data_IF_560646623522
#
_entry.id   IF_560646623522
#
_cell.length_a   1.000
_cell.length_b   1.000
_cell.length_c   1.000
_cell.angle_alpha   90.00
_cell.angle_beta   90.00
_cell.angle_gamma   90.00
#
_symmetry.space_group_name_H-M   'P 1'
#
loop_
_entity.id
_entity.type
_entity.pdbx_description
1 polymer ?
#
# COMPACT_ATOMS: atom_id res chain seq x y z
N UNK A 1 -16.52 5.26 5.72
CA UNK A 1 -17.40 3.57 5.62
C UNK A 1 -15.92 3.36 5.47
N UNK A 2 -15.35 2.32 6.19
CA UNK A 2 -14.29 1.58 5.75
C UNK A 2 -14.52 0.58 4.77
N UNK A 3 -13.29 0.62 3.81
CA UNK A 3 -13.97 -0.22 2.36
C UNK A 3 -13.59 -1.96 3.25
N UNK A 4 -14.91 -2.30 2.64
CA UNK A 4 -14.93 -3.80 2.97
C UNK A 4 -13.69 -4.97 2.36
N UNK A 5 -13.28 -5.46 3.39
CA UNK A 5 -12.09 -6.54 3.55
C UNK A 5 -12.29 -7.33 2.82
N UNK A 6 -11.49 -7.88 1.43
CA UNK A 6 -12.01 -8.50 0.92
C UNK A 6 -11.87 -10.31 1.14
N UNK A 7 -12.32 -11.02 0.87
CA UNK A 7 -12.23 -12.57 1.36
C UNK A 7 -11.24 -13.03 0.00
N UNK A 8 -10.41 -14.25 0.42
CA UNK A 8 -9.70 -14.77 -0.56
C UNK A 8 -10.67 -16.03 -1.22
N UNK A 9 -10.56 -15.97 -2.41
CA UNK A 9 -10.84 -17.11 -3.12
C UNK A 9 -10.18 -18.49 -2.60
N UNK A 10 -10.41 -19.30 -2.14
CA UNK A 10 -9.36 -20.11 -1.07
C UNK A 10 -9.43 -21.55 -1.46
N UNK A 11 -10.36 -21.65 -2.76
CA UNK A 11 -10.76 -22.64 -3.45
C UNK A 11 -9.45 -22.80 -5.10
N UNK A 12 -9.49 -21.29 -5.07
CA UNK A 12 -8.90 -21.32 -6.86
C UNK A 12 -6.87 -20.79 -5.92
N UNK A 13 -7.19 -20.64 -5.18
CA UNK A 13 -5.95 -19.85 -4.45
C UNK A 13 -5.56 -20.54 -3.45
N UNK A 14 -4.16 -21.39 -2.62
CA UNK A 14 -3.58 -21.17 -1.58
C UNK A 14 -3.09 -19.95 -0.72
N UNK A 15 -3.18 -19.02 0.11
CA UNK A 15 -2.44 -18.15 0.63
C UNK A 15 -1.85 -18.70 1.63
N UNK A 16 -0.53 -18.29 1.73
CA UNK A 16 0.21 -18.85 3.07
C UNK A 16 1.15 -17.38 3.54
N UNK A 17 0.37 -16.86 4.61
CA UNK A 17 1.09 -15.38 4.90
C UNK A 17 2.32 -16.12 5.72
N UNK A 18 3.53 -15.97 5.57
CA UNK A 18 4.50 -16.32 5.98
C UNK A 18 5.71 -15.10 6.89
N UNK A 19 6.44 -15.14 8.15
CA UNK A 19 7.71 -14.45 8.55
C UNK A 19 8.72 -14.11 7.74
N UNK A 20 9.73 -13.51 8.16
CA UNK A 20 10.81 -13.38 7.50
C UNK A 20 11.64 -14.95 7.42
N UNK A 21 11.77 -15.46 7.95
CA UNK A 21 11.87 -16.78 7.86
C UNK A 21 11.07 -18.25 7.41
N UNK A 22 9.77 -18.01 6.64
CA UNK A 22 9.00 -18.35 5.69
C UNK A 22 8.39 -19.33 7.03
N UNK A 23 8.14 -18.98 7.94
CA UNK A 23 6.95 -19.87 8.69
C UNK A 23 5.78 -19.11 8.58
N UNK A 24 4.24 -19.89 9.21
CA UNK A 24 3.57 -19.10 8.92
C UNK A 24 2.74 -17.93 10.13
N UNK A 25 2.44 -16.98 9.82
CA UNK A 25 2.30 -15.79 10.93
C UNK A 25 0.60 -16.30 11.69
N UNK A 26 0.56 -16.06 12.63
CA UNK A 26 -0.71 -16.13 13.70
C UNK A 26 -2.04 -15.10 12.63
N UNK A 27 -3.51 -15.79 12.42
CA UNK A 27 -4.12 -14.67 12.51
C UNK A 27 -4.63 -13.37 13.04
N UNK A 28 -4.57 -12.37 12.14
CA UNK A 28 -4.42 -11.07 12.44
C UNK A 28 -3.24 -10.28 12.56
N UNK A 29 -1.83 -10.85 12.07
CA UNK A 29 -0.94 -10.70 12.08
C UNK A 29 -0.38 -10.07 10.61
N UNK A 30 0.55 -9.22 10.22
CA UNK A 30 0.89 -8.89 8.91
C UNK A 30 1.96 -9.92 8.59
N UNK A 31 2.26 -10.39 7.98
CA UNK A 31 3.18 -11.36 7.27
C UNK A 31 3.87 -10.35 6.39
N UNK A 32 5.27 -10.94 6.29
CA UNK A 32 6.69 -10.69 5.79
C UNK A 32 6.23 -10.60 4.84
N UNK A 33 5.92 -11.90 3.66
CA UNK A 33 5.43 -12.28 2.78
C UNK A 33 4.39 -13.19 2.31
N UNK A 34 3.79 -13.76 1.20
CA UNK A 34 2.89 -14.31 0.77
C UNK A 34 3.00 -15.46 0.12
N UNK A 35 2.90 -16.18 0.17
CA UNK A 35 3.56 -17.63 -0.41
C UNK A 35 2.07 -17.86 -1.85
N UNK A 36 2.34 -18.00 -2.58
CA UNK A 36 0.81 -18.26 -3.44
C UNK A 36 1.34 -19.73 -3.94
N UNK A 37 -0.53 -21.01 -3.91
CA UNK A 37 -0.13 -21.92 -4.58
C UNK A 37 -1.29 -22.00 -5.61
N UNK A 38 -1.35 -21.75 -6.92
CA UNK A 38 -2.48 -22.03 -8.08
C UNK A 38 -3.07 -23.01 -7.97
N UNK A 39 -4.44 -23.46 -7.85
CA UNK A 39 -4.80 -24.98 -7.96
C UNK A 39 -5.52 -24.67 -9.46
N UNK A 40 -5.57 -24.01 -9.97
CA UNK A 40 -6.67 -23.61 -11.24
C UNK A 40 -5.78 -23.86 -12.61
N UNK A 41 -4.72 -23.55 -12.42
CA UNK A 41 -3.30 -22.90 -13.45
C UNK A 41 -2.81 -25.13 -13.74
N UNK A 42 -3.20 -25.15 -14.57
CA UNK A 42 -3.06 -26.49 -14.90
C UNK A 42 -1.38 -26.52 -16.07
N UNK A 43 -1.38 -25.09 -16.73
CA UNK A 43 -0.55 -25.38 -18.01
C UNK A 43 1.20 -24.91 -17.37
N UNK A 44 0.95 -23.93 -16.19
CA UNK A 44 2.25 -23.66 -15.73
C UNK A 44 1.58 -23.54 -14.06
N UNK A 45 1.76 -24.79 -13.42
CA UNK A 45 1.15 -24.50 -12.00
C UNK A 45 2.54 -23.85 -11.03
N UNK A 46 2.08 -23.14 -10.54
CA UNK A 46 2.76 -22.10 -9.62
C UNK A 46 2.65 -23.06 -8.20
N UNK A 47 3.27 -23.13 -7.51
CA UNK A 47 3.63 -23.92 -5.86
C UNK A 47 4.54 -22.78 -4.91
N UNK A 48 3.64 -22.44 -4.19
CA UNK A 48 4.42 -21.53 -2.96
C UNK A 48 5.03 -20.58 -3.72
N UNK A 49 4.65 -20.03 -4.54
CA UNK A 49 5.90 -18.88 -4.97
C UNK A 49 5.57 -17.39 -4.32
N UNK A 50 6.51 -17.01 -4.15
CA UNK A 50 6.79 -15.84 -3.24
C UNK A 50 6.51 -14.33 -3.52
N UNK A 51 5.51 -13.63 -3.72
CA UNK A 51 4.18 -12.68 -4.07
C UNK A 51 5.56 -11.81 -3.71
N UNK A 52 6.26 -11.82 -3.10
CA UNK A 52 6.74 -10.36 -2.01
C UNK A 52 5.92 -9.36 -1.79
N UNK A 53 4.42 -9.35 -1.30
CA UNK A 53 3.63 -9.10 -1.11
C UNK A 53 3.07 -9.07 0.10
N UNK A 54 2.85 -8.30 1.23
CA UNK A 54 2.49 -8.63 3.22
C UNK A 54 0.82 -8.29 2.69
N UNK A 55 0.02 -9.19 3.44
CA UNK A 55 -1.18 -9.66 3.83
C UNK A 55 -1.94 -9.74 5.16
N UNK A 56 -2.73 -8.83 6.11
CA UNK A 56 -2.91 -9.75 7.46
C UNK A 56 -4.65 -10.83 6.94
N UNK A 57 -4.03 -11.56 7.11
CA UNK A 57 -5.26 -13.09 7.10
C UNK A 57 -6.33 -12.88 8.21
N UNK A 58 -7.65 -12.86 8.34
CA UNK A 58 -8.49 -13.19 9.87
C UNK A 58 -9.14 -14.46 9.53
N UNK A 59 -9.19 -14.96 10.87
CA UNK A 59 -10.06 -16.13 10.81
C UNK A 59 -12.06 -16.04 11.06
N UNK A 60 -12.38 -14.59 10.66
CA UNK A 60 -13.39 -14.04 10.70
C UNK A 60 -13.82 -14.49 9.27
N UNK A 61 -15.66 -14.46 8.99
CA UNK A 61 -15.90 -14.78 7.66
C UNK A 61 -16.44 -13.29 6.72
N UNK A 62 -16.18 -13.21 5.39
CA UNK A 62 -16.89 -12.40 4.88
C UNK A 62 -18.47 -11.67 5.25
N UNK A 63 -18.78 -10.88 5.41
CA UNK A 63 -20.10 -10.41 5.49
C UNK A 63 -20.82 -10.32 4.76
N UNK A 64 -19.90 -11.18 3.25
CA UNK A 64 -21.00 -10.98 1.82
C UNK A 64 -21.60 -12.62 1.87
N UNK A 65 -21.47 -13.65 3.12
CA UNK A 65 -21.42 -15.27 3.58
C UNK A 65 -20.98 -15.81 2.97
N UNK A 66 -19.65 -15.71 2.47
CA UNK A 66 -18.57 -16.55 1.85
C UNK A 66 -17.79 -16.75 3.24
N UNK A 67 -17.78 -18.19 2.95
CA UNK A 67 -17.13 -19.40 4.02
C UNK A 67 -15.60 -18.82 3.92
N UNK A 68 -15.03 -18.23 3.30
CA UNK A 68 -13.33 -17.79 3.12
C UNK A 68 -12.67 -16.84 3.78
N UNK A 69 -11.60 -16.96 4.35
CA UNK A 69 -10.61 -16.03 4.98
C UNK A 69 -10.74 -14.66 4.97
N UNK A 70 -11.13 -13.78 5.69
CA UNK A 70 -10.96 -12.53 5.29
C UNK A 70 -9.56 -12.32 5.04
N UNK A 71 -8.77 -10.82 4.22
CA UNK A 71 -7.58 -10.73 3.65
C UNK A 71 -7.65 -9.23 3.89
N UNK A 72 -6.55 -8.26 4.53
CA UNK A 72 -5.83 -7.30 4.30
C UNK A 72 -5.15 -7.01 3.64
N UNK A 73 -5.07 -6.32 2.71
CA UNK A 73 -3.69 -6.56 1.77
C UNK A 73 -3.04 -5.13 1.85
N UNK A 74 -1.67 -5.09 2.61
CA UNK A 74 -1.30 -3.90 2.98
C UNK A 74 0.24 -3.06 1.83
N UNK A 75 0.08 -4.56 1.09
CA UNK A 75 1.04 -3.99 -0.52
C UNK A 75 2.13 -4.45 -0.77
N UNK A 76 3.18 -4.06 -1.27
CA UNK A 76 4.53 -4.84 -1.80
C UNK A 76 5.32 -4.11 -0.35
N UNK A 77 6.63 -5.69 0.08
CA UNK A 77 7.31 -5.24 1.07
C UNK A 77 8.56 -4.48 0.96
N UNK A 78 9.18 -4.32 -0.28
CA UNK A 78 9.97 -4.09 -0.78
C UNK A 78 9.54 -2.17 -1.40
N UNK A 79 8.51 -1.61 -1.07
CA UNK A 79 8.01 -0.47 -1.00
C UNK A 79 7.28 0.11 0.00
N UNK A 80 7.51 -0.72 1.06
CA UNK A 80 7.31 0.26 2.60
C UNK A 80 8.68 1.23 2.97
N UNK A 81 7.67 2.02 3.45
CA UNK A 81 8.43 3.51 3.98
C UNK A 81 8.75 3.22 5.44
N UNK A 82 10.08 3.49 5.78
CA UNK A 82 10.71 3.80 7.10
C UNK A 82 10.87 5.24 7.74
N UNK A 83 9.54 5.91 8.84
CA UNK A 83 10.18 7.27 8.89
C UNK A 83 10.22 7.00 10.16
N UNK A 84 11.32 7.64 11.01
CA UNK A 84 11.49 8.23 12.67
C UNK A 84 10.33 9.25 13.23
N UNK A 85 10.28 8.34 14.35
CA UNK A 85 8.96 8.91 14.54
C UNK A 85 9.45 9.72 16.08
N UNK A 86 8.65 10.48 16.25
CA UNK A 86 9.44 11.95 17.44
C UNK A 86 10.28 11.11 18.55
N UNK A 87 10.01 9.77 18.90
CA UNK A 87 10.63 9.59 19.87
C UNK A 87 11.52 8.52 19.27
N UNK A 88 12.11 8.74 18.51
CA UNK A 88 13.13 8.12 18.13
C UNK A 88 13.10 6.04 17.29
N UNK A 89 12.22 6.08 17.34
CA UNK A 89 11.36 4.46 17.05
C UNK A 89 11.19 4.72 14.99
N UNK A 90 11.91 3.98 14.39
CA UNK A 90 11.05 3.35 13.76
C UNK A 90 9.72 2.73 13.25
N UNK A 91 9.04 3.52 12.05
CA UNK A 91 7.65 3.09 11.82
C UNK A 91 7.47 2.91 10.21
N UNK A 92 7.49 1.63 10.22
CA UNK A 92 6.43 1.36 9.09
C UNK A 92 5.92 2.08 8.36
N UNK A 93 5.63 2.27 7.56
CA UNK A 93 4.33 2.59 6.77
C UNK A 93 3.85 2.22 5.13
N UNK A 94 2.98 1.95 5.23
CA UNK A 94 2.92 0.80 3.71
C UNK A 94 2.11 1.68 2.98
N UNK A 95 2.44 1.18 1.59
CA UNK A 95 2.47 1.84 0.17
C UNK A 95 0.52 1.86 0.22
N UNK A 96 -0.05 1.27 0.87
CA UNK A 96 -1.31 1.26 -0.03
C UNK A 96 -2.32 1.79 1.52
N UNK A 97 -1.87 2.36 2.85
CA UNK A 97 -2.12 3.22 3.31
C UNK A 97 -1.89 4.24 3.34
N UNK A 98 -0.73 4.58 2.61
CA UNK A 98 -0.18 6.41 1.83
C UNK A 98 -1.43 6.64 0.48
N UNK A 99 -1.60 5.55 0.11
CA UNK A 99 -2.41 6.07 -1.80
C UNK A 99 -3.83 5.74 -1.26
N UNK A 100 -4.59 5.13 -0.15
CA UNK A 100 -6.16 5.40 0.19
C UNK A 100 -5.79 6.65 0.64
N UNK A 101 -4.99 6.94 1.32
CA UNK A 101 -5.46 8.53 2.16
C UNK A 101 -5.79 9.61 0.93
N UNK A 102 -4.77 9.44 -0.39
CA UNK A 102 -4.83 10.47 -1.42
C UNK A 102 -6.28 10.00 -2.02
N UNK A 103 -6.65 8.99 -2.18
CA UNK A 103 -7.22 8.17 -3.85
C UNK A 103 -8.85 9.09 -2.43
N UNK A 104 -8.92 9.12 -1.30
CA UNK A 104 -10.30 9.59 -0.92
C UNK A 104 -10.53 10.95 -1.30
N UNK A 105 -9.82 11.97 -1.42
CA UNK A 105 -9.58 13.06 -1.99
C UNK A 105 -10.41 13.41 -3.22
N UNK A 106 -11.20 14.24 -3.31
CA UNK A 106 -12.25 14.36 -4.68
C UNK A 106 -11.11 15.01 -5.36
N UNK A 107 -11.29 15.03 -6.50
CA UNK A 107 -10.93 15.50 -7.61
C UNK A 107 -9.21 15.10 -7.88
N UNK A 108 -9.01 14.08 -7.21
CA UNK A 108 -7.86 12.89 -7.47
C UNK A 108 -7.86 11.60 -8.47
N UNK A 109 -7.25 12.12 -9.55
CA UNK A 109 -7.11 11.07 -10.85
C UNK A 109 -6.11 10.18 -10.64
N UNK A 110 -4.91 10.44 -10.70
CA UNK A 110 -3.85 9.92 -10.28
C UNK A 110 -2.58 10.42 -9.30
N UNK A 111 -2.04 9.58 -8.75
CA UNK A 111 -1.00 10.21 -7.34
C UNK A 111 -0.05 9.18 -7.62
N UNK A 112 1.39 10.26 -7.87
CA UNK A 112 2.59 9.08 -7.30
C UNK A 112 3.09 9.68 -6.02
N UNK A 113 3.46 8.94 -4.83
CA UNK A 113 4.22 9.39 -3.89
C UNK A 113 5.89 8.62 -3.89
N UNK A 114 6.40 9.80 -3.81
CA UNK A 114 8.18 9.28 -3.67
C UNK A 114 8.61 9.95 -2.68
N UNK A 115 9.31 8.89 -2.07
CA UNK A 115 10.19 9.14 -0.48
C UNK A 115 11.97 9.69 -0.81
N UNK A 116 11.72 11.30 -1.70
CA UNK A 116 13.37 11.68 -2.00
C UNK A 116 14.15 11.74 -0.86
N UNK A 117 14.45 11.88 0.19
CA UNK A 117 14.51 11.85 1.80
C UNK A 117 14.29 11.25 2.59
N UNK A 118 15.11 10.85 3.66
CA UNK A 118 14.07 10.35 4.89
C UNK A 118 13.30 10.89 5.74
N UNK A 119 13.18 12.14 6.06
CA UNK A 119 11.93 13.41 6.27
C UNK A 119 11.27 14.18 5.02
N UNK A 120 11.16 13.28 3.69
CA UNK A 120 10.55 14.34 2.69
C UNK A 120 9.87 13.13 1.76
N UNK A 121 8.27 13.21 1.15
CA UNK A 121 8.17 12.86 0.16
C UNK A 121 7.66 13.62 -1.08
N UNK A 122 7.85 13.51 -1.68
CA UNK A 122 7.35 14.22 -3.33
C UNK A 122 6.35 13.22 -3.71
N UNK A 123 5.31 14.67 -3.93
CA UNK A 123 3.88 13.94 -4.91
C UNK A 123 3.33 14.54 -5.83
N UNK A 124 3.90 13.60 -6.39
CA UNK A 124 3.28 14.24 -8.37
C UNK A 124 1.56 13.75 -8.38
N UNK A 125 0.64 14.68 -8.99
CA UNK A 125 -0.65 14.84 -8.58
C UNK A 125 -1.19 15.10 -9.87
N UNK A 126 -2.01 14.44 -10.71
CA UNK A 126 -3.04 14.50 -11.67
C UNK A 126 -4.39 14.88 -11.16
N UNK A 127 -5.26 16.12 -11.39
CA UNK A 127 -6.02 16.50 -11.02
C UNK A 127 -7.17 16.44 -11.80
N UNK A 128 -8.60 16.29 -11.60
CA UNK A 128 -9.46 16.31 -12.70
C UNK A 128 -10.19 17.70 -13.10
N UNK A 129 -10.09 17.34 -14.70
CA UNK A 129 -10.51 19.05 -15.20
C UNK A 129 -11.40 19.99 -14.49
N UNK A 130 -12.37 19.34 -13.64
CA UNK A 130 -13.16 20.31 -13.04
C UNK A 130 -13.27 20.17 -11.77
N UNK A 131 -11.66 20.46 -11.31
CA UNK A 131 -11.45 21.04 -9.72
C UNK A 131 -10.25 21.31 -9.76
N UNK A 132 -10.37 22.31 -8.57
CA UNK A 132 -9.07 23.59 -8.93
C UNK A 132 -7.74 22.70 -8.28
N UNK A 133 -6.67 23.02 -8.73
CA UNK A 133 -5.54 21.94 -8.47
C UNK A 133 -5.32 22.74 -6.92
N UNK A 134 -5.20 23.78 -6.80
CA UNK A 134 -5.01 24.30 -5.62
C UNK A 134 -5.75 23.65 -4.91
N UNK A 135 -6.87 23.81 -4.78
CA UNK A 135 -7.32 23.42 -3.24
C UNK A 135 -7.30 21.88 -3.30
N UNK A 136 -7.05 21.13 -4.32
CA UNK A 136 -7.03 19.47 -4.32
C UNK A 136 -5.88 19.22 -3.58
N UNK A 137 -4.72 19.91 -4.06
CA UNK A 137 -3.33 19.75 -3.31
C UNK A 137 -3.39 20.33 -1.75
N UNK A 138 -4.30 21.46 -1.44
CA UNK A 138 -4.43 21.93 -0.38
C UNK A 138 -5.33 20.64 0.97
N UNK A 139 -5.69 19.73 0.34
CA UNK A 139 -6.54 18.60 0.56
C UNK A 139 -5.67 17.35 0.77
N UNK A 140 -4.69 16.88 -0.22
CA UNK A 140 -3.98 16.28 -0.29
C UNK A 140 -2.97 15.66 0.82
N UNK A 141 -2.62 17.35 1.09
CA UNK A 141 -1.15 17.83 1.94
C UNK A 141 -1.82 17.45 3.19
N UNK A 142 -2.90 18.64 3.28
CA UNK A 142 -3.17 18.12 4.67
C UNK A 142 -3.61 16.50 5.39
N UNK A 143 -4.19 16.03 4.74
CA UNK A 143 -4.78 14.78 4.99
C UNK A 143 -3.53 13.42 5.07
N UNK A 144 -2.71 13.59 4.26
CA UNK A 144 -1.06 13.23 4.05
C UNK A 144 -0.36 13.77 5.27
N UNK A 145 -0.37 14.23 5.73
CA UNK A 145 0.11 15.22 7.31
C UNK A 145 -0.55 14.61 8.89
N UNK A 146 -2.23 14.90 8.65
CA UNK A 146 -2.90 13.98 9.14
C UNK A 146 -2.64 12.63 9.75
N UNK A 147 -2.64 12.17 8.47
CA UNK A 147 -2.27 10.53 8.79
C UNK A 147 -1.16 10.38 9.08
N UNK A 148 -0.08 10.21 8.77
CA UNK A 148 1.43 10.73 9.61
C UNK A 148 1.71 11.10 10.52
N UNK A 149 0.88 12.25 11.15
CA UNK A 149 1.21 12.93 12.57
C UNK A 149 0.46 11.50 13.48
N UNK A 150 -1.02 11.02 13.01
CA UNK A 150 -1.84 10.02 13.84
C UNK A 150 -0.49 8.68 13.96
N UNK A 151 0.42 8.58 13.07
CA UNK A 151 1.21 7.46 13.19
C UNK A 151 2.58 7.95 14.07
N UNK A 152 2.73 8.65 14.14
CA UNK A 152 3.76 9.82 15.56
C UNK A 152 4.77 10.42 14.30
N UNK A 153 4.80 10.41 13.18
CA UNK A 153 5.57 11.10 12.01
C UNK A 153 5.27 12.21 12.26
N UNK A 154 6.08 13.49 12.89
CA UNK A 154 5.68 14.36 12.64
C UNK A 154 6.48 15.53 12.04
N UNK A 155 7.61 15.59 11.62
CA UNK A 155 8.99 15.70 11.03
C UNK A 155 8.77 15.57 9.60
N UNK A 156 7.82 15.60 8.70
CA UNK A 156 7.70 15.35 7.01
C UNK A 156 7.45 16.64 6.10
N UNK A 157 8.51 16.70 5.59
CA UNK A 157 7.86 17.74 4.71
C UNK A 157 7.56 16.47 2.83
N UNK A 158 6.51 18.01 2.77
CA UNK A 158 5.50 17.45 1.48
C UNK A 158 5.58 18.14 0.29
N UNK A 159 6.51 17.65 -0.62
CA UNK A 159 6.75 18.56 -1.99
C UNK A 159 5.31 18.13 -3.03
N UNK A 160 4.90 19.40 -3.57
CA UNK A 160 4.13 18.90 -4.76
C UNK A 160 5.28 18.98 -6.28
N UNK A 161 5.68 18.18 -6.33
CA UNK A 161 5.58 17.68 -7.79
C UNK A 161 4.71 18.85 -9.18
N UNK A 162 6.24 19.75 -9.83
CA UNK A 162 5.46 19.86 -11.33
C UNK A 162 5.19 19.34 -11.81
N UNK A 163 5.25 18.39 -12.10
CA UNK A 163 5.49 16.73 -13.04
C UNK A 163 4.38 15.68 -12.74
N UNK A 164 3.05 16.03 -13.75
CA UNK A 164 2.48 14.82 -13.62
C UNK A 164 3.25 13.29 -12.78
N UNK A 165 2.13 12.34 -13.02
CA UNK A 165 2.14 11.54 -12.55
C UNK A 165 3.05 10.49 -13.60
N UNK A 166 3.93 9.84 -13.77
CA UNK A 166 4.77 8.97 -14.99
C UNK A 166 4.83 7.76 -14.90
N UNK A 167 4.54 6.48 -16.20
CA UNK A 167 4.90 5.32 -16.05
C UNK A 167 6.30 5.34 -16.44
N UNK A 168 7.20 4.41 -15.56
CA UNK A 168 8.74 4.13 -15.51
C UNK A 168 8.92 3.91 -17.21
N UNK A 169 10.14 4.49 -17.60
CA UNK A 169 10.44 4.39 -18.74
C UNK A 169 10.79 3.47 -19.04
N UNK A 170 11.24 2.43 -18.78
CA UNK A 170 12.35 1.10 -18.74
C UNK A 170 11.41 0.19 -19.04
N UNK A 171 10.24 0.14 -18.06
CA UNK A 171 9.19 -1.08 -17.84
C UNK A 171 7.79 -0.69 -18.64
N UNK A 172 7.35 0.40 -18.07
CA UNK A 172 6.38 0.69 -18.64
C UNK A 172 5.19 0.79 -17.24
N UNK A 173 5.78 -0.22 -16.07
CA UNK A 173 4.94 -0.55 -15.15
C UNK A 173 4.97 1.52 -14.45
N UNK A 174 3.30 1.68 -14.15
CA UNK A 174 2.85 2.79 -13.00
C UNK A 174 3.16 2.05 -11.98
N UNK A 175 4.09 2.76 -11.01
CA UNK A 175 4.91 2.60 -9.94
C UNK A 175 3.26 3.89 -8.84
N UNK A 176 2.79 3.48 -7.75
CA UNK A 176 2.30 4.41 -7.08
C UNK A 176 2.99 4.92 -6.09
N UNK A 177 3.66 4.14 -5.30
CA UNK A 177 4.49 4.63 -4.16
C UNK A 177 5.84 3.99 -4.51
N UNK A 178 6.95 4.74 -4.22
CA UNK A 178 8.71 4.43 -3.68
C UNK A 178 9.78 4.84 -3.03
N UNK A 179 10.07 4.48 -2.67
CA UNK A 179 11.88 5.35 -2.61
C UNK A 179 12.70 5.54 -4.07
N UNK A 180 13.36 7.01 -3.80
CA UNK A 180 14.32 7.20 -4.42
C UNK A 180 15.84 6.59 -3.88
N UNK A 181 16.99 5.83 -4.50
CA UNK A 181 17.49 5.28 -3.67
C UNK A 181 18.29 6.40 -2.94
N UNK A 182 17.96 6.37 -1.97
CA UNK A 182 18.75 7.29 -1.08
C UNK A 182 20.53 7.13 -0.19
#
# INVERSE_FOLDING_TARGET
MWPQKPHSNADWVVLEPVDEDYRPVEPGEPSETVLITNLGNRVQPIIRYDLGDSITMYDEHCPCGSAFPVIDVEGRQGDVFHFETTDGRDRPVFPLALSSVVEEVPGVRRTQLIRTAPSTLRVRLEVASDHDETIVWGQVSADLKAFLEDQGITDITLERATESPQRDPRSGKFRHVWSEQI
#
